data_IF_361566850754
#
_entry.id   IF_361566850754
#
_cell.length_a   1.000
_cell.length_b   1.000
_cell.length_c   1.000
_cell.angle_alpha   90.00
_cell.angle_beta   90.00
_cell.angle_gamma   90.00
#
_symmetry.space_group_name_H-M   'P 1'
#
loop_
_entity.id
_entity.type
_entity.pdbx_description
1 polymer ?
#
# COMPACT_ATOMS: atom_id res chain seq x y z
N UNK A 1 2.30 6.57 17.51
CA UNK A 1 1.14 5.84 17.05
C UNK A 1 1.65 4.81 16.25
N UNK A 2 2.18 4.85 15.09
CA UNK A 2 2.19 3.84 13.99
C UNK A 2 3.16 2.40 14.52
N UNK A 3 4.46 2.97 15.42
CA UNK A 3 5.38 1.97 16.00
C UNK A 3 4.18 1.62 17.69
N UNK A 4 3.41 2.03 17.63
CA UNK A 4 2.05 1.38 18.46
C UNK A 4 1.50 0.30 18.43
N UNK A 5 1.11 0.36 17.01
CA UNK A 5 0.40 -0.43 16.11
C UNK A 5 1.00 -1.50 15.72
N UNK A 6 2.09 -1.59 15.24
CA UNK A 6 3.16 -2.45 15.11
C UNK A 6 3.24 -3.39 16.74
N UNK A 7 3.50 -2.42 17.76
CA UNK A 7 3.18 -3.56 18.66
C UNK A 7 2.15 -4.76 19.22
N UNK A 8 1.32 -3.53 19.21
CA UNK A 8 -0.37 -4.53 19.08
C UNK A 8 -0.30 -5.88 17.90
N UNK A 9 0.50 -5.55 16.90
CA UNK A 9 0.41 -6.88 15.75
C UNK A 9 0.89 -7.65 16.11
N UNK A 10 2.17 -7.05 16.97
CA UNK A 10 3.36 -8.38 17.13
C UNK A 10 2.78 -9.38 18.36
N UNK A 11 1.88 -8.66 19.02
CA UNK A 11 1.53 -9.17 20.47
C UNK A 11 0.04 -10.16 19.80
N UNK A 12 -0.63 -9.67 19.01
CA UNK A 12 -1.79 -10.40 18.31
C UNK A 12 -1.15 -11.60 17.42
N UNK A 13 -0.02 -11.56 16.58
CA UNK A 13 0.05 -12.95 16.41
C UNK A 13 1.09 -13.84 17.54
N UNK A 14 1.52 -13.51 18.45
CA UNK A 14 2.32 -14.01 19.57
C UNK A 14 1.02 -14.91 20.20
N UNK A 15 -0.49 -14.61 20.51
CA UNK A 15 -1.60 -14.81 20.96
C UNK A 15 -1.89 -15.84 19.79
N UNK A 16 -2.43 -15.24 18.71
CA UNK A 16 -2.23 -16.71 17.57
C UNK A 16 -1.94 -17.98 17.89
N UNK A 17 -0.67 -17.73 17.68
CA UNK A 17 0.13 -18.98 18.03
C UNK A 17 0.25 -19.63 19.27
N UNK A 18 -0.18 -18.99 20.36
CA UNK A 18 -0.81 -19.86 21.59
C UNK A 18 -1.26 -20.44 21.20
N UNK A 19 -3.19 -19.99 20.53
CA UNK A 19 -4.36 -20.40 20.57
C UNK A 19 -4.00 -21.67 19.40
N UNK A 20 -3.01 -21.42 18.37
CA UNK A 20 -2.55 -22.50 17.66
C UNK A 20 -2.00 -23.67 18.75
N UNK A 21 -1.23 -23.62 18.87
CA UNK A 21 -0.66 -24.68 19.90
C UNK A 21 -1.32 -25.46 21.07
N UNK A 22 -2.20 -24.35 21.80
CA UNK A 22 -3.54 -24.73 22.81
C UNK A 22 -4.49 -25.84 22.41
N UNK A 23 -4.68 -25.35 20.97
CA UNK A 23 -5.84 -26.64 20.01
C UNK A 23 -5.27 -27.94 19.70
N UNK A 24 -4.10 -27.71 19.48
CA UNK A 24 -3.33 -29.46 19.41
C UNK A 24 -3.27 -30.18 20.44
N UNK A 25 -3.03 -29.32 21.58
CA UNK A 25 -3.42 -30.02 22.70
C UNK A 25 -5.01 -31.02 23.32
N UNK A 26 -5.84 -30.48 22.19
CA UNK A 26 -7.21 -31.17 22.35
C UNK A 26 -6.81 -32.56 22.32
N UNK A 27 -8.03 -33.54 23.02
CA UNK A 27 -7.97 -34.94 23.49
C UNK A 27 -9.42 -35.14 22.97
N UNK A 28 -9.82 -35.81 21.41
CA UNK A 28 -10.99 -36.44 21.20
C UNK A 28 -12.27 -34.96 21.19
N UNK A 29 -13.06 -34.98 22.15
CA UNK A 29 -13.84 -33.90 21.95
C UNK A 29 -13.74 -32.92 23.63
N UNK A 30 -12.58 -32.76 24.05
CA UNK A 30 -11.86 -32.36 24.85
C UNK A 30 -10.77 -31.19 24.86
N UNK A 31 -10.61 -30.18 25.37
CA UNK A 31 -9.48 -29.25 25.19
C UNK A 31 -9.77 -28.67 26.64
N UNK A 32 -8.31 -28.94 27.45
CA UNK A 32 -8.60 -28.08 28.68
C UNK A 32 -7.85 -26.66 28.79
N UNK A 33 -7.22 -26.81 27.55
CA UNK A 33 -6.20 -25.39 27.27
C UNK A 33 -7.41 -24.59 27.00
N UNK A 34 -8.38 -24.54 26.82
CA UNK A 34 -9.69 -23.27 26.96
C UNK A 34 -9.49 -22.36 27.28
N UNK A 35 -9.36 -22.37 28.69
CA UNK A 35 -8.63 -21.11 29.32
C UNK A 35 -7.77 -20.15 29.02
N UNK A 36 -6.53 -20.35 28.37
CA UNK A 36 -5.40 -19.94 27.72
C UNK A 36 -6.02 -19.68 26.42
N UNK A 37 -6.57 -19.74 25.80
CA UNK A 37 -6.74 -19.87 24.57
C UNK A 37 -7.95 -18.41 24.37
N UNK A 38 -8.69 -18.84 25.54
CA UNK A 38 -9.44 -17.30 25.46
C UNK A 38 -8.79 -16.05 25.93
N UNK A 39 -8.21 -16.33 26.95
CA UNK A 39 -6.97 -14.89 27.21
C UNK A 39 -6.64 -14.36 26.41
N UNK A 40 -5.67 -15.50 25.17
CA UNK A 40 -5.05 -14.82 24.14
C UNK A 40 -6.32 -14.04 23.13
N UNK A 41 -7.62 -14.70 23.26
CA UNK A 41 -8.51 -13.65 22.04
C UNK A 41 -8.74 -12.88 22.76
N UNK A 42 -8.75 -12.59 23.84
CA UNK A 42 -9.40 -11.40 24.55
C UNK A 42 -8.43 -10.21 24.94
N UNK A 43 -7.47 -11.07 25.32
CA UNK A 43 -6.14 -9.31 25.24
C UNK A 43 -6.15 -8.71 24.23
N UNK A 44 -6.41 -10.18 22.58
CA UNK A 44 -6.05 -9.34 21.69
C UNK A 44 -6.67 -8.43 20.79
N UNK A 45 -8.49 -9.20 21.15
CA UNK A 45 -9.64 -8.46 20.83
C UNK A 45 -9.51 -6.92 21.91
N UNK A 46 -9.21 -6.54 23.47
CA UNK A 46 -9.21 -5.72 24.23
C UNK A 46 -7.99 -4.48 23.63
N UNK A 47 -6.79 -4.83 23.32
CA UNK A 47 -6.15 -4.18 22.86
C UNK A 47 -6.04 -3.23 21.32
N UNK A 48 -7.01 -4.56 20.21
CA UNK A 48 -7.65 -3.50 18.92
C UNK A 48 -8.33 -2.61 19.57
N UNK A 49 -9.83 -3.20 20.52
CA UNK A 49 -10.79 -1.94 20.59
C UNK A 49 -10.83 -0.97 21.31
N UNK A 50 -9.54 -1.02 22.12
CA UNK A 50 -8.71 0.45 22.85
C UNK A 50 -7.94 1.34 22.33
N UNK A 51 -6.99 0.67 21.31
CA UNK A 51 -6.38 1.70 20.10
C UNK A 51 -7.04 1.98 18.89
N UNK A 52 -7.63 1.05 18.43
CA UNK A 52 -8.11 1.73 17.13
C UNK A 52 -8.66 3.17 17.06
N UNK A 53 -9.83 3.23 17.47
CA UNK A 53 -10.76 4.90 17.61
C UNK A 53 -9.52 5.97 18.02
N UNK A 54 -8.18 5.52 18.79
CA UNK A 54 -7.31 6.38 18.97
C UNK A 54 -6.26 6.55 17.61
N UNK A 55 -5.87 5.21 17.42
CA UNK A 55 -5.03 5.45 16.04
C UNK A 55 -6.64 5.91 14.87
N UNK A 56 -7.51 5.87 14.79
CA UNK A 56 -8.16 6.21 13.69
C UNK A 56 -8.20 8.24 13.47
N UNK A 57 -8.22 8.52 15.34
CA UNK A 57 -8.56 9.75 15.40
C UNK A 57 -7.13 10.92 14.81
N UNK A 58 -5.83 10.34 15.56
CA UNK A 58 -5.23 11.32 15.84
C UNK A 58 -4.21 10.35 14.70
N UNK A 59 -3.79 9.29 13.56
CA UNK A 59 -3.23 8.80 12.15
C UNK A 59 -3.96 9.29 11.08
N UNK A 60 -5.19 8.96 10.97
CA UNK A 60 -5.52 8.92 9.37
C UNK A 60 -6.71 9.98 9.77
N UNK A 61 -7.50 10.69 10.79
CA UNK A 61 -8.58 11.27 10.28
C UNK A 61 -7.49 12.98 9.64
N UNK A 62 -7.37 13.37 9.46
CA UNK A 62 -6.44 14.27 9.35
C UNK A 62 -5.60 14.46 8.14
N UNK A 63 -5.27 12.80 7.64
CA UNK A 63 -4.35 12.61 6.61
C UNK A 63 -4.56 13.54 4.97
N UNK A 64 -3.65 14.08 4.36
CA UNK A 64 -4.07 15.14 3.25
C UNK A 64 -2.52 14.51 2.58
N UNK A 65 -3.25 14.63 1.51
CA UNK A 65 -2.19 13.92 0.05
C UNK A 65 -1.82 14.79 -0.32
N UNK A 66 -0.46 15.03 -0.34
CA UNK A 66 0.30 15.84 -0.58
C UNK A 66 0.42 15.86 -2.84
N UNK A 67 -0.85 16.42 -3.16
CA UNK A 67 -0.83 16.07 -4.62
C UNK A 67 0.02 16.63 -5.69
N UNK A 68 0.70 17.48 -5.24
CA UNK A 68 2.17 18.14 -5.72
C UNK A 68 2.80 17.44 -5.79
N UNK A 69 3.40 16.53 -4.90
CA UNK A 69 4.53 15.72 -4.76
C UNK A 69 3.75 14.15 -5.79
N UNK A 70 2.68 13.99 -5.34
CA UNK A 70 2.22 12.57 -5.68
C UNK A 70 1.98 12.58 -7.59
N UNK A 71 1.24 13.90 -8.17
CA UNK A 71 1.72 14.34 -9.69
C UNK A 71 3.32 14.09 -10.45
N UNK A 72 4.17 14.64 -9.69
CA UNK A 72 5.49 15.05 -9.89
C UNK A 72 6.15 13.51 -9.66
N UNK A 73 5.81 12.21 -9.02
CA UNK A 73 5.79 10.64 -8.57
C UNK A 73 5.45 10.01 -10.23
N UNK A 74 3.64 10.16 -10.49
CA UNK A 74 3.21 9.84 -11.60
C UNK A 74 3.97 10.29 -12.64
N UNK A 75 4.58 11.25 -12.73
CA UNK A 75 5.41 11.79 -13.97
C UNK A 75 6.62 10.96 -14.26
N UNK A 76 7.00 10.43 -13.14
CA UNK A 76 8.17 9.58 -13.28
C UNK A 76 8.26 8.42 -13.10
N UNK A 77 7.27 8.00 -12.84
CA UNK A 77 6.98 6.93 -13.06
C UNK A 77 6.86 5.79 -14.20
N UNK A 78 7.38 4.44 -14.12
CA UNK A 78 7.49 4.09 -15.33
C UNK A 78 6.24 3.54 -15.98
N UNK A 79 5.15 3.03 -14.66
CA UNK A 79 3.94 3.12 -15.35
C UNK A 79 3.35 4.42 -16.41
N UNK A 80 3.69 5.42 -16.41
CA UNK A 80 2.93 6.22 -17.75
C UNK A 80 3.65 5.22 -18.83
N UNK A 81 4.02 4.60 -19.09
CA UNK A 81 4.51 3.53 -20.14
C UNK A 81 3.29 2.60 -20.81
N UNK A 82 2.42 2.03 -19.53
CA UNK A 82 1.97 1.82 -19.89
C UNK A 82 0.26 2.24 -20.44
N UNK A 83 0.29 3.58 -19.76
CA UNK A 83 -1.02 4.25 -20.49
C UNK A 83 -0.75 5.14 -21.84
N UNK A 84 0.73 4.92 -22.12
CA UNK A 84 0.94 5.75 -23.40
C UNK A 84 1.33 4.40 -24.52
N UNK A 85 1.19 2.68 -24.29
CA UNK A 85 1.42 2.13 -24.94
C UNK A 85 0.77 1.57 -26.01
N UNK A 86 -0.86 1.40 -25.82
CA UNK A 86 -1.69 1.46 -26.32
C UNK A 86 -2.37 2.37 -27.78
N UNK A 87 -1.21 4.11 -27.50
CA UNK A 87 -1.59 5.16 -28.70
C UNK A 87 -0.44 5.08 -29.82
N UNK A 88 0.60 4.96 -28.73
CA UNK A 88 2.11 5.27 -29.73
C UNK A 88 2.65 3.71 -30.11
N UNK A 89 2.58 2.72 -29.01
CA UNK A 89 3.10 1.57 -29.04
C UNK A 89 4.04 1.25 -28.16
N UNK A 90 4.13 -0.02 -27.70
CA UNK A 90 5.02 -0.50 -26.78
C UNK A 90 6.65 0.07 -26.40
N UNK A 91 7.42 -0.20 -27.90
CA UNK A 91 8.67 0.39 -28.54
C UNK A 91 8.94 1.50 -27.96
N UNK A 92 8.13 2.56 -28.60
CA UNK A 92 8.10 4.07 -28.64
C UNK A 92 7.75 4.16 -27.24
N UNK A 93 7.25 3.69 -26.52
CA UNK A 93 7.24 3.68 -25.08
C UNK A 93 7.94 3.43 -24.32
N UNK A 94 8.55 2.11 -24.43
CA UNK A 94 9.83 1.90 -23.35
C UNK A 94 10.82 3.31 -23.93
N UNK A 95 11.33 3.05 -25.20
CA UNK A 95 12.45 4.67 -25.70
C UNK A 95 12.20 5.52 -24.92
N UNK A 96 11.37 6.33 -24.82
CA UNK A 96 10.80 7.05 -23.66
C UNK A 96 11.42 7.19 -22.97
N UNK A 97 10.95 6.38 -22.19
CA UNK A 97 11.02 6.14 -20.90
C UNK A 97 12.64 5.83 -20.58
N UNK A 98 13.07 5.43 -21.04
CA UNK A 98 14.94 5.12 -21.20
C UNK A 98 15.55 6.29 -21.58
N UNK A 99 14.73 7.42 -22.16
CA UNK A 99 15.38 8.82 -22.88
C UNK A 99 14.76 9.14 -21.42
N UNK A 100 13.71 9.41 -20.73
CA UNK A 100 13.31 10.48 -19.70
C UNK A 100 14.42 10.31 -18.21
N UNK A 101 14.93 8.75 -18.23
CA UNK A 101 15.50 8.19 -17.45
C UNK A 101 17.34 8.88 -17.42
N UNK A 102 17.56 8.84 -18.88
CA UNK A 102 18.68 9.73 -19.13
C UNK A 102 18.87 11.13 -19.10
N UNK A 103 17.78 11.68 -19.71
CA UNK A 103 18.17 13.47 -19.50
C UNK A 103 17.22 13.76 -18.43
N UNK A 104 16.54 13.04 -17.66
CA UNK A 104 15.71 14.13 -16.37
C UNK A 104 14.70 14.49 -16.76
N UNK A 105 13.96 14.50 -18.13
CA UNK A 105 12.94 15.18 -18.62
C UNK A 105 11.96 13.85 -18.31
N UNK A 106 11.09 14.73 -18.22
CA UNK A 106 9.26 13.96 -17.75
C UNK A 106 9.30 13.39 -19.00
N UNK A 107 8.44 12.07 -18.89
CA UNK A 107 7.97 11.55 -20.40
C UNK A 107 6.85 12.44 -20.85
N UNK A 108 6.04 13.45 -20.04
CA UNK A 108 5.11 14.25 -20.83
C UNK A 108 5.69 15.15 -21.55
N UNK A 109 7.04 15.85 -20.90
CA UNK A 109 7.98 16.35 -22.33
C UNK A 109 8.25 16.05 -23.01
N UNK A 110 8.76 14.65 -23.17
CA UNK A 110 9.39 14.41 -24.45
C UNK A 110 8.37 13.63 -25.54
N UNK A 111 7.20 13.40 -24.88
CA UNK A 111 6.06 12.56 -25.68
C UNK A 111 5.72 14.18 -26.76
N UNK A 112 5.23 15.53 -25.97
CA UNK A 112 5.18 16.58 -26.56
C UNK A 112 6.03 17.25 -27.22
N UNK A 113 7.53 17.39 -26.73
CA UNK A 113 8.43 17.74 -27.44
C UNK A 113 9.12 16.60 -29.21
N UNK A 114 8.86 15.46 -29.35
CA UNK A 114 8.42 14.84 -30.36
C UNK A 114 7.62 14.58 -30.99
N UNK A 115 5.92 15.42 -31.22
CA UNK A 115 4.57 15.49 -31.67
C UNK A 115 4.34 14.24 -31.68
N UNK A 116 4.51 13.51 -30.72
CA UNK A 116 3.76 11.92 -30.44
C UNK A 116 2.50 12.29 -29.73
N UNK A 117 2.23 12.91 -29.08
CA UNK A 117 1.14 13.07 -28.82
C UNK A 117 0.59 15.12 -28.59
N UNK A 118 -0.85 15.35 -29.05
CA UNK A 118 -0.67 16.88 -28.24
C UNK A 118 -0.78 17.05 -26.44
N UNK A 119 -0.43 18.24 -25.99
CA UNK A 119 -0.55 18.19 -24.80
C UNK A 119 -2.31 17.83 -24.29
N UNK A 120 -3.52 18.08 -24.96
CA UNK A 120 -4.84 17.83 -24.86
C UNK A 120 -4.95 16.14 -24.23
N UNK A 121 -4.14 15.74 -25.46
CA UNK A 121 -4.13 13.79 -25.08
C UNK A 121 -3.28 13.58 -24.34
N UNK A 122 -2.79 14.30 -23.98
CA UNK A 122 -1.66 13.23 -22.89
C UNK A 122 -1.96 13.83 -21.56
N UNK A 123 -2.88 15.28 -21.19
CA UNK A 123 -3.36 15.40 -20.14
C UNK A 123 -4.46 14.60 -19.49
N UNK A 124 -4.86 13.92 -20.55
CA UNK A 124 -6.62 13.39 -20.60
C UNK A 124 -5.77 11.78 -20.14
N UNK A 125 -5.00 11.65 -20.75
CA UNK A 125 -4.53 10.03 -20.21
C UNK A 125 -3.65 9.92 -18.73
N UNK A 126 -3.37 11.48 -18.22
CA UNK A 126 -2.67 11.27 -16.81
C UNK A 126 -3.49 11.72 -15.94
N UNK A 127 -5.02 12.03 -16.37
CA UNK A 127 -5.18 13.00 -15.00
C UNK A 127 -6.12 11.02 -14.49
#
# INVERSE_FOLDING_TARGET
>A
LAECMNMICYSIIGNDTTVTLATQAGQFELNVMLPVMLKAVLDSTDMLTNFLPIFAVNLIDGLTANKKKLQANIEKSPVIVTLLAPKIGYQKSSDLFKESMKTGKTIRELVISKKLMTKKQVDSLLK
#
